data_IF_672037492338
#
_entry.id   IF_672037492338
#
_cell.length_a   1.000
_cell.length_b   1.000
_cell.length_c   1.000
_cell.angle_alpha   90.00
_cell.angle_beta   90.00
_cell.angle_gamma   90.00
#
_symmetry.space_group_name_H-M   'P 1'
#
loop_
_entity.id
_entity.type
_entity.pdbx_description
1 polymer ?
#
# COMPACT_ATOMS: atom_id res chain seq x y z
N UNK A 1 6.67 18.72 3.01
CA UNK A 1 8.22 18.70 3.63
C UNK A 1 8.89 20.04 4.01
N UNK A 2 9.04 20.59 3.02
CA UNK A 2 9.86 21.74 2.97
C UNK A 2 9.59 23.32 3.68
N UNK A 3 8.18 23.56 2.78
CA UNK A 3 7.22 24.16 3.29
C UNK A 3 7.01 24.28 4.82
N UNK A 4 6.71 23.27 5.16
CA UNK A 4 6.37 23.13 6.92
C UNK A 4 7.37 22.17 7.82
N UNK A 5 8.58 22.25 7.23
CA UNK A 5 10.17 22.66 7.84
C UNK A 5 10.10 21.35 8.65
N UNK A 6 9.29 20.32 8.12
CA UNK A 6 9.16 19.02 9.15
C UNK A 6 9.92 18.72 9.40
N UNK A 7 10.69 18.13 11.23
CA UNK A 7 11.92 17.21 11.53
C UNK A 7 12.26 16.16 10.88
N UNK A 8 13.36 15.90 10.39
CA UNK A 8 14.02 14.56 9.55
C UNK A 8 13.89 13.76 10.78
N UNK A 9 13.28 12.63 10.48
CA UNK A 9 13.24 11.21 11.05
C UNK A 9 15.30 10.75 11.17
N UNK A 10 15.73 10.10 12.23
CA UNK A 10 16.93 9.64 11.22
C UNK A 10 17.38 8.75 10.54
N UNK A 11 18.63 8.88 10.47
CA UNK A 11 19.30 8.03 9.08
C UNK A 11 18.79 6.50 9.59
N UNK A 12 18.83 5.92 8.64
CA UNK A 12 18.63 4.00 8.76
C UNK A 12 19.52 3.64 8.49
N UNK A 13 21.01 3.12 8.94
CA UNK A 13 22.21 2.72 8.62
C UNK A 13 22.02 1.54 8.64
N UNK A 14 21.21 0.99 9.13
CA UNK A 14 20.96 -0.88 8.65
C UNK A 14 20.00 -1.42 7.42
N UNK A 15 20.10 -2.14 6.70
CA UNK A 15 18.94 -3.42 6.16
C UNK A 15 18.31 -3.78 6.69
N UNK A 16 17.40 -2.89 5.84
CA UNK A 16 15.84 -3.60 6.49
C UNK A 16 15.58 -4.92 5.88
N UNK A 17 16.12 -5.46 5.11
CA UNK A 17 15.83 -6.89 4.64
C UNK A 17 16.27 -8.12 5.32
N UNK A 18 17.45 -7.91 6.84
CA UNK A 18 18.47 -8.56 7.63
C UNK A 18 17.49 -8.55 8.87
N UNK A 19 16.54 -8.03 9.13
CA UNK A 19 15.25 -8.63 10.30
C UNK A 19 14.46 -9.26 10.07
N UNK A 20 14.17 -10.10 11.12
CA UNK A 20 13.62 -10.90 11.40
C UNK A 20 12.17 -10.16 11.23
N UNK A 21 10.67 -11.03 10.93
CA UNK A 21 9.75 -10.75 10.33
C UNK A 21 9.09 -9.79 12.27
N UNK A 22 9.30 -10.62 12.98
CA UNK A 22 8.72 -10.20 14.47
C UNK A 22 9.20 -8.79 15.01
N UNK A 23 10.50 -8.25 14.50
CA UNK A 23 10.96 -6.93 14.71
C UNK A 23 10.57 -5.62 13.66
N UNK A 24 10.15 -6.43 12.80
CA UNK A 24 9.06 -5.53 11.22
C UNK A 24 8.08 -5.45 11.97
N UNK A 25 7.51 -5.81 13.00
CA UNK A 25 6.21 -5.30 13.80
C UNK A 25 6.48 -4.22 14.66
N UNK A 26 7.70 -4.16 15.48
CA UNK A 26 7.61 -3.17 15.64
C UNK A 26 7.57 -1.32 15.47
N UNK A 27 8.28 -1.89 13.77
CA UNK A 27 8.35 -0.62 12.84
C UNK A 27 6.87 -0.33 11.75
N UNK A 28 5.87 -1.09 12.58
CA UNK A 28 4.86 -0.92 11.75
C UNK A 28 4.43 0.52 10.87
N UNK A 29 4.02 1.32 12.16
CA UNK A 29 3.97 3.01 11.56
C UNK A 29 5.25 3.20 10.42
N UNK A 30 5.90 2.64 10.24
CA UNK A 30 6.97 2.61 8.43
C UNK A 30 6.69 1.90 7.40
N UNK A 31 5.73 0.50 7.64
CA UNK A 31 5.55 -0.04 6.44
C UNK A 31 4.71 0.66 5.81
N UNK A 32 4.95 0.47 4.50
CA UNK A 32 4.01 0.52 3.31
C UNK A 32 2.58 -0.60 3.21
N UNK A 33 1.81 0.24 2.40
CA UNK A 33 0.63 -0.87 2.40
C UNK A 33 1.25 -1.93 1.89
N UNK A 34 0.73 -2.54 1.71
CA UNK A 34 1.29 -4.41 1.65
C UNK A 34 0.12 -4.78 -0.15
N UNK A 35 -1.19 -3.67 -0.13
CA UNK A 35 -1.52 -4.52 -1.42
C UNK A 35 -1.97 -2.85 -1.86
N UNK A 36 -2.77 -3.07 -2.92
CA UNK A 36 -3.57 -2.01 -3.68
C UNK A 36 -4.63 -1.31 -3.16
N UNK A 37 -4.99 -2.17 -2.34
CA UNK A 37 -6.29 -2.22 -1.74
C UNK A 37 -6.07 -1.45 -0.55
N UNK A 38 -4.89 -1.91 0.39
CA UNK A 38 -5.15 -0.99 1.51
C UNK A 38 -4.18 0.63 1.11
N UNK A 39 -3.55 0.63 -0.27
CA UNK A 39 -2.73 2.08 -0.90
C UNK A 39 -3.94 2.88 -0.93
N UNK A 40 -5.00 2.41 -1.81
CA UNK A 40 -6.49 2.88 -1.76
C UNK A 40 -6.75 3.35 -0.78
N UNK A 41 -7.15 2.89 0.42
CA UNK A 41 -7.69 3.42 2.03
C UNK A 41 -6.62 3.97 2.21
N UNK A 42 -5.44 4.35 2.32
CA UNK A 42 -4.78 5.65 2.80
C UNK A 42 -4.48 6.46 2.30
N UNK A 43 -4.99 6.50 0.64
CA UNK A 43 -4.82 7.49 -0.41
C UNK A 43 -6.13 8.35 -0.04
N UNK A 44 -6.95 7.98 0.11
CA UNK A 44 -8.77 8.24 0.84
C UNK A 44 -8.24 9.45 1.96
N UNK A 45 -7.54 9.31 2.90
CA UNK A 45 -7.37 10.16 3.86
C UNK A 45 -6.25 11.29 3.30
N UNK A 46 -5.57 10.95 2.58
CA UNK A 46 -4.62 11.95 2.18
C UNK A 46 -4.69 13.52 1.33
N UNK A 47 -4.99 14.31 2.31
CA UNK A 47 -5.49 15.54 1.23
C UNK A 47 -4.67 16.68 1.01
N UNK A 48 -3.62 16.10 1.30
CA UNK A 48 -2.24 17.08 0.28
C UNK A 48 -2.75 16.00 -0.90
N UNK A 49 -2.22 15.09 -1.10
CA UNK A 49 -2.67 14.34 -2.50
C UNK A 49 -4.15 15.04 -3.27
N UNK A 50 -4.60 14.64 -2.76
CA UNK A 50 -6.08 15.27 -3.15
C UNK A 50 -5.67 16.30 -3.82
N UNK A 51 -5.46 17.63 -3.09
CA UNK A 51 -5.74 18.91 -3.02
C UNK A 51 -5.12 19.02 -4.62
N UNK A 52 -3.02 18.37 -4.04
CA UNK A 52 -2.48 18.92 -5.40
C UNK A 52 -2.54 18.18 -6.83
N UNK A 53 -3.67 17.15 -6.86
CA UNK A 53 -4.17 16.33 -7.61
C UNK A 53 -5.43 17.26 -8.65
N UNK A 54 -6.49 17.68 -7.62
CA UNK A 54 -7.46 18.11 -7.79
C UNK A 54 -8.70 17.25 -7.87
N UNK A 55 -10.21 17.40 -7.60
CA UNK A 55 -11.09 16.50 -7.22
C UNK A 55 -11.02 15.95 -8.58
N UNK A 56 -11.28 16.07 -10.18
CA UNK A 56 -11.68 15.35 -10.83
C UNK A 56 -10.91 14.24 -10.98
N UNK A 57 -9.35 14.59 -11.12
CA UNK A 57 -8.22 13.38 -11.34
C UNK A 57 -8.02 12.68 -10.04
N UNK A 58 -8.46 12.83 -8.91
CA UNK A 58 -8.22 12.09 -7.80
C UNK A 58 -9.56 11.50 -7.88
N UNK A 59 -10.58 11.51 -8.05
CA UNK A 59 -11.45 10.60 -7.98
C UNK A 59 -11.68 9.52 -9.23
N UNK A 60 -11.24 10.04 -10.59
CA UNK A 60 -11.20 9.27 -11.45
C UNK A 60 -10.30 8.33 -11.12
N UNK A 61 -9.18 8.27 -10.79
CA UNK A 61 -8.47 7.85 -10.20
C UNK A 61 -8.26 6.71 -9.08
N UNK A 62 -9.03 7.03 -8.09
CA UNK A 62 -9.39 5.57 -7.15
C UNK A 62 -10.26 4.86 -7.32
N UNK A 63 -11.21 5.45 -8.95
CA UNK A 63 -12.74 4.44 -9.41
C UNK A 63 -11.68 3.58 -10.05
N UNK A 64 -10.96 4.37 -10.82
CA UNK A 64 -10.12 2.94 -11.92
C UNK A 64 -9.07 2.26 -11.08
N UNK A 65 -8.96 2.42 -10.03
CA UNK A 65 -7.62 1.32 -9.30
C UNK A 65 -8.90 0.51 -8.49
N UNK A 66 -9.75 0.94 -7.77
CA UNK A 66 -10.50 -0.15 -6.98
C UNK A 66 -11.48 -0.92 -8.03
N UNK A 67 -11.54 -0.76 -9.54
CA UNK A 67 -12.00 -1.55 -10.69
C UNK A 67 -10.90 -2.40 -10.39
N UNK A 68 -9.72 -1.86 -10.91
CA UNK A 68 -8.41 -2.95 -11.11
C UNK A 68 -8.38 -4.11 -9.75
N UNK A 69 -8.26 -3.61 -8.90
CA UNK A 69 -8.60 -4.16 -7.73
C UNK A 69 -9.47 -5.12 -6.93
N UNK A 70 -10.86 -4.92 -7.65
CA UNK A 70 -11.86 -5.70 -7.62
C UNK A 70 -11.56 -6.44 -8.59
N UNK A 71 -11.40 -6.65 -9.85
CA UNK A 71 -10.97 -7.38 -10.52
C UNK A 71 -9.82 -8.61 -10.50
N UNK A 72 -8.53 -8.07 -9.82
CA UNK A 72 -7.32 -8.81 -9.85
C UNK A 72 -7.94 -9.79 -7.80
N UNK A 73 -8.79 -9.53 -7.40
CA UNK A 73 -8.64 -10.14 -5.94
C UNK A 73 -10.05 -11.52 -6.23
N UNK A 74 -10.90 -10.75 -6.91
CA UNK A 74 -11.83 -12.28 -7.71
C UNK A 74 -11.33 -12.91 -8.74
N UNK A 75 -10.14 -12.97 -9.23
CA UNK A 75 -9.55 -13.91 -9.75
C UNK A 75 -9.06 -15.39 -9.04
N UNK A 76 -9.48 -16.16 -9.79
CA UNK A 76 -8.97 -17.67 -9.16
C UNK A 76 -7.59 -17.80 -9.87
N UNK A 77 -6.44 -17.58 -9.09
CA UNK A 77 -5.10 -18.06 -9.91
C UNK A 77 -4.66 -19.14 -10.07
N UNK A 78 -3.53 -19.53 -11.36
CA UNK A 78 -3.06 -21.06 -11.28
C UNK A 78 -2.08 -21.15 -10.21
N UNK A 79 -1.72 -20.54 -9.63
CA UNK A 79 -1.23 -21.31 -7.88
C UNK A 79 -2.10 -21.35 -6.91
N UNK A 80 -3.46 -20.61 -6.87
CA UNK A 80 -4.47 -21.27 -5.79
C UNK A 80 -4.83 -22.64 -6.59
N UNK A 81 -5.45 -23.23 -7.82
CA UNK A 81 -5.87 -24.04 -8.35
C UNK A 81 -4.59 -25.39 -8.17
N UNK A 82 -3.36 -25.14 -8.23
CA UNK A 82 -2.15 -25.59 -8.28
C UNK A 82 -2.18 -26.38 -6.91
N UNK A 83 -2.26 -25.50 -5.37
CA UNK A 83 -1.98 -25.58 -4.28
C UNK A 83 -3.48 -26.49 -3.87
N UNK A 84 -4.40 -25.96 -3.91
CA UNK A 84 -5.36 -26.39 -3.46
C UNK A 84 -6.28 -27.60 -4.07
N UNK A 85 -6.30 -27.53 -5.49
CA UNK A 85 -7.22 -28.45 -6.13
C UNK A 85 -6.42 -30.31 -5.97
N UNK A 86 -5.22 -30.15 -5.54
CA UNK A 86 -4.88 -32.05 -5.50
C UNK A 86 -5.14 -32.14 -4.00
N UNK A 87 -5.40 -30.91 -2.87
CA UNK A 87 -5.15 -30.92 -1.42
C UNK A 87 -6.87 -31.53 -0.90
N UNK A 88 -8.26 -30.95 -1.67
CA UNK A 88 -9.52 -31.01 -1.45
C UNK A 88 -10.29 -31.78 -2.91
#
# INVERSE_FOLDING_TARGET
GISHKLPLPPAMDESLFLRDENERSYLRSRLLPATLGEALDELREDTLVRETLGDSIYEGFIDAKTIEWTEYRRQVHAWELERYLPVF
#
